data_IF_352591952103
#
_entry.id   IF_352591952103
#
_cell.length_a   1.000
_cell.length_b   1.000
_cell.length_c   1.000
_cell.angle_alpha   90.00
_cell.angle_beta   90.00
_cell.angle_gamma   90.00
#
_symmetry.space_group_name_H-M   'P 1'
#
loop_
_entity.id
_entity.type
_entity.pdbx_description
1 polymer ?
#
# COMPACT_ATOMS: atom_id res chain seq x y z
N UNK A 1 -4.53 -4.94 -8.75
CA UNK A 1 -4.40 -3.73 -7.48
C UNK A 1 -3.04 -3.53 -6.76
N UNK A 2 -2.97 -2.46 -6.51
CA UNK A 2 -1.29 -2.57 -5.87
C UNK A 2 -1.72 -2.00 -4.09
N UNK A 3 -0.94 -2.26 -3.07
CA UNK A 3 -1.63 -1.75 -1.56
C UNK A 3 -0.33 -1.24 -1.14
N UNK A 4 -0.24 -0.68 0.04
CA UNK A 4 0.68 -0.59 1.14
C UNK A 4 -0.31 -1.13 2.49
N UNK A 5 0.41 -1.23 3.18
CA UNK A 5 -0.29 -1.72 4.56
C UNK A 5 0.59 -1.33 6.12
N UNK A 6 0.16 -1.43 7.26
CA UNK A 6 0.81 -2.19 8.21
C UNK A 6 2.19 -1.61 8.09
N UNK A 7 3.19 -2.37 8.95
CA UNK A 7 5.05 -1.94 9.52
C UNK A 7 5.51 -1.88 7.40
N UNK A 8 5.11 -1.01 6.68
CA UNK A 8 5.72 -0.81 5.43
C UNK A 8 6.15 -1.75 4.82
N UNK A 9 4.98 -2.42 4.76
CA UNK A 9 4.71 -3.66 3.44
C UNK A 9 3.63 -2.79 2.28
N UNK A 10 4.52 -3.52 1.00
CA UNK A 10 3.82 -2.68 -0.17
C UNK A 10 3.14 -4.25 -1.15
N UNK A 11 2.62 -4.08 -1.72
CA UNK A 11 2.22 -5.11 -2.73
C UNK A 11 1.93 -4.62 -4.10
N UNK A 12 2.90 -4.78 -5.25
CA UNK A 12 2.87 -4.18 -6.28
C UNK A 12 1.76 -4.65 -7.33
N UNK A 13 1.48 -3.57 -8.61
CA UNK A 13 0.06 -4.39 -9.26
C UNK A 13 0.53 -6.07 -9.49
N UNK A 14 1.32 -6.48 -9.87
CA UNK A 14 1.60 -8.02 -9.96
C UNK A 14 2.03 -8.81 -9.10
N UNK A 15 2.42 -8.38 -7.57
CA UNK A 15 1.62 -9.17 -6.67
C UNK A 15 2.77 -9.60 -5.49
N UNK A 16 4.15 -9.01 -6.07
CA UNK A 16 5.11 -8.88 -5.06
C UNK A 16 5.06 -8.10 -4.03
N UNK A 17 5.42 -8.47 -2.75
CA UNK A 17 5.35 -7.71 -1.55
C UNK A 17 6.55 -8.35 -1.00
N UNK A 18 7.12 -6.54 -0.43
CA UNK A 18 8.29 -5.98 -0.04
C UNK A 18 8.27 -5.32 1.50
N UNK A 19 9.09 -4.99 1.41
CA UNK A 19 8.73 -4.14 2.56
C UNK A 19 9.74 -2.74 2.32
N UNK A 20 9.35 -1.59 2.60
CA UNK A 20 9.93 -0.75 2.58
C UNK A 20 10.22 1.16 3.50
N UNK A 21 10.65 1.35 4.46
CA UNK A 21 10.46 2.14 5.86
C UNK A 21 10.46 3.22 5.42
N UNK A 22 10.47 3.89 4.35
CA UNK A 22 10.96 5.42 3.51
C UNK A 22 9.63 6.42 4.36
N UNK A 23 9.97 7.58 5.07
CA UNK A 23 9.50 8.38 5.81
C UNK A 23 9.00 9.80 4.62
N UNK A 24 10.24 10.04 3.87
CA UNK A 24 10.27 10.93 2.79
C UNK A 24 8.11 10.73 1.91
N UNK A 25 8.23 11.79 0.87
CA UNK A 25 7.31 11.80 0.01
C UNK A 25 7.78 10.60 -1.31
N UNK A 26 7.11 9.89 -1.69
CA UNK A 26 7.69 8.92 -2.58
C UNK A 26 6.28 8.71 -3.81
N UNK A 27 7.03 8.71 -4.91
CA UNK A 27 5.82 8.54 -5.92
C UNK A 27 4.81 6.71 -5.45
N UNK A 28 3.74 6.44 -5.13
CA UNK A 28 3.30 5.15 -5.05
C UNK A 28 2.70 4.48 -6.09
N UNK A 29 1.92 5.46 -6.87
CA UNK A 29 1.78 5.24 -8.52
C UNK A 29 1.52 6.40 -9.57
N UNK A 30 2.72 6.10 -10.62
CA UNK A 30 2.11 7.50 -11.30
C UNK A 30 2.01 6.75 -13.10
N UNK A 31 1.16 7.65 -13.76
CA UNK A 31 1.17 7.43 -15.33
C UNK A 31 2.64 7.76 -15.96
N UNK A 32 3.29 6.83 -16.19
CA UNK A 32 4.65 7.08 -17.08
C UNK A 32 5.06 7.12 -18.57
N UNK A 33 3.99 7.20 -19.72
CA UNK A 33 3.75 7.53 -20.54
C UNK A 33 4.54 8.99 -21.00
N UNK A 34 5.38 8.80 -21.84
CA UNK A 34 6.02 10.27 -22.40
C UNK A 34 5.24 11.57 -22.95
N UNK A 35 4.15 10.70 -23.29
CA UNK A 35 3.20 11.92 -23.76
C UNK A 35 2.62 13.06 -22.73
N UNK A 36 1.89 12.09 -22.39
CA UNK A 36 0.79 13.18 -20.93
C UNK A 36 0.61 12.04 -19.92
N UNK A 37 0.53 12.67 -18.88
CA UNK A 37 0.16 11.70 -17.54
C UNK A 37 -1.16 12.25 -16.99
N UNK A 38 -1.73 11.36 -17.21
CA UNK A 38 -3.45 11.08 -16.42
C UNK A 38 -3.03 10.86 -15.37
N UNK A 39 -2.19 10.32 -14.28
CA UNK A 39 -2.39 10.40 -12.98
C UNK A 39 -1.46 10.08 -12.46
N UNK A 40 -0.79 11.25 -11.08
CA UNK A 40 -0.02 10.20 -10.16
C UNK A 40 -0.80 10.08 -8.38
N UNK A 41 -0.06 9.32 -7.99
CA UNK A 41 -0.76 9.15 -6.61
C UNK A 41 0.93 8.89 -5.69
N UNK A 42 1.22 10.26 -5.01
CA UNK A 42 1.80 10.38 -4.01
C UNK A 42 1.61 9.98 -2.61
N UNK A 43 2.64 9.56 -1.65
CA UNK A 43 2.64 9.15 -0.37
C UNK A 43 3.59 9.69 0.51
N UNK A 44 3.43 10.44 1.52
CA UNK A 44 4.51 10.52 2.64
C UNK A 44 3.90 9.66 3.73
N UNK A 45 4.61 8.61 4.89
CA UNK A 45 4.70 8.16 6.17
C UNK A 45 4.83 9.52 7.09
N UNK A 46 4.55 9.21 8.47
CA UNK A 46 4.98 9.49 8.94
C UNK A 46 5.03 8.34 10.43
N UNK A 47 5.90 8.63 11.59
CA UNK A 47 5.20 7.67 13.08
C UNK A 47 4.31 8.37 13.94
N UNK A 48 3.58 7.31 14.25
CA UNK A 48 2.71 7.78 15.51
C UNK A 48 3.08 8.14 16.36
N UNK A 49 1.82 8.44 17.53
CA UNK A 49 2.75 8.25 19.26
C UNK A 49 3.62 6.80 19.66
N UNK A 50 3.03 5.46 18.96
CA UNK A 50 3.55 4.35 19.52
C UNK A 50 4.53 4.32 18.63
N UNK A 51 5.17 5.26 17.51
CA UNK A 51 5.97 4.51 16.32
C UNK A 51 5.89 3.64 15.50
N UNK A 52 4.72 3.53 15.13
CA UNK A 52 4.05 2.78 14.23
C UNK A 52 3.76 3.85 12.98
N UNK A 53 4.21 3.72 11.48
CA UNK A 53 3.87 4.08 10.49
C UNK A 53 2.69 4.08 10.00
N UNK A 54 2.30 5.27 9.63
CA UNK A 54 1.04 5.88 9.16
C UNK A 54 1.31 6.93 8.36
N UNK A 55 0.18 7.05 7.44
CA UNK A 55 0.35 7.66 5.73
C UNK A 55 -0.05 8.96 6.57
N UNK A 56 0.62 9.85 6.48
CA UNK A 56 0.61 11.33 7.17
C UNK A 56 -0.81 11.92 5.88
N UNK A 57 -0.47 11.86 4.50
CA UNK A 57 -0.85 12.64 3.51
C UNK A 57 -0.60 11.38 1.96
N UNK A 58 -2.06 11.90 1.58
CA UNK A 58 -1.79 11.34 0.11
C UNK A 58 -2.05 12.48 -0.97
N UNK A 59 -1.25 12.66 -2.04
CA UNK A 59 -1.10 13.83 -2.73
C UNK A 59 -1.59 12.82 -4.17
N UNK A 60 -2.77 12.89 -4.80
CA UNK A 60 -3.40 12.61 -5.80
C UNK A 60 -3.27 13.96 -7.23
N UNK A 61 -3.06 13.98 -8.04
CA UNK A 61 -3.31 14.88 -9.29
C UNK A 61 -3.83 13.71 -10.39
N UNK A 62 -5.12 14.23 -11.05
CA UNK A 62 -5.41 13.76 -12.05
C UNK A 62 -5.60 14.81 -12.99
N UNK A 63 -5.18 14.94 -14.32
CA UNK A 63 -5.08 15.83 -15.02
C UNK A 63 -4.44 16.81 -14.31
N UNK A 64 -5.17 18.18 -14.31
CA UNK A 64 -5.39 19.48 -13.55
C UNK A 64 -5.66 19.44 -12.14
N UNK A 65 -6.42 18.55 -11.92
CA UNK A 65 -7.53 18.41 -10.86
C UNK A 65 -6.11 17.55 -9.64
N UNK A 66 -5.93 18.81 -8.78
CA UNK A 66 -5.24 18.13 -7.63
C UNK A 66 -6.14 17.83 -6.12
N UNK A 67 -5.73 16.48 -5.72
CA UNK A 67 -6.54 16.60 -4.58
C UNK A 67 -5.45 16.30 -3.43
N UNK A 68 -5.47 16.53 -2.34
CA UNK A 68 -5.16 16.39 -1.03
C UNK A 68 -5.64 15.60 0.19
N UNK A 69 -5.36 14.29 0.76
CA UNK A 69 -6.07 13.82 1.75
C UNK A 69 -5.49 13.70 2.89
N UNK A 70 -5.76 14.28 4.00
CA UNK A 70 -5.18 13.40 4.92
C UNK A 70 -6.31 13.08 6.13
N UNK A 71 -6.29 12.27 6.97
CA UNK A 71 -7.07 11.86 8.13
C UNK A 71 -8.28 13.05 8.43
N UNK A 72 -9.50 12.26 8.03
CA UNK A 72 -10.75 13.32 7.90
C UNK A 72 -10.76 14.32 7.07
N UNK A 73 -9.92 14.50 6.33
CA UNK A 73 -9.83 15.40 5.46
C UNK A 73 -9.42 15.63 3.99
N UNK A 74 -10.48 16.03 3.43
CA UNK A 74 -10.09 16.23 1.66
C UNK A 74 -9.94 17.93 1.47
N UNK A 75 -8.97 18.05 0.46
CA UNK A 75 -8.81 18.71 -0.35
C UNK A 75 -8.54 19.09 -1.69
N UNK A 76 -9.23 19.74 -2.24
CA UNK A 76 -9.12 20.23 -3.64
C UNK A 76 -8.88 21.62 -4.37
N UNK A 77 -8.20 21.53 -5.25
CA UNK A 77 -6.82 22.70 -5.58
C UNK A 77 -7.35 23.67 -4.74
N UNK A 78 -6.83 23.40 -3.43
CA UNK A 78 -6.13 24.08 -2.48
C UNK A 78 -7.44 24.62 -1.36
N UNK A 79 -8.58 24.11 -1.78
CA UNK A 79 -9.70 24.56 -0.82
C UNK A 79 -10.56 22.90 -0.42
N UNK A 80 -10.50 23.35 1.29
CA UNK A 80 -11.41 22.13 1.62
C UNK A 80 -12.83 21.86 1.31
N UNK A 81 -13.04 20.63 0.92
CA UNK A 81 -14.37 19.84 0.61
C UNK A 81 -15.20 19.29 0.99
N UNK A 82 -16.19 19.44 1.57
CA UNK A 82 -17.60 18.38 1.92
C UNK A 82 -17.52 17.13 1.38
N UNK A 83 -17.10 15.45 2.23
CA UNK A 83 -17.67 14.59 1.14
C UNK A 83 -19.28 14.22 1.59
N UNK A 84 -19.78 13.54 0.41
CA UNK A 84 -19.32 13.42 -0.75
C UNK A 84 -19.02 14.50 -1.49
N UNK A 85 -18.24 14.35 -2.32
CA UNK A 85 -17.81 15.65 -3.25
C UNK A 85 -17.77 15.11 -4.88
N UNK A 86 -17.91 15.97 -5.66
CA UNK A 86 -18.02 15.26 -7.09
C UNK A 86 -17.46 16.43 -8.39
N UNK A 87 -16.58 16.38 -8.72
CA UNK A 87 -15.88 17.57 -9.95
C UNK A 87 -14.85 16.31 -10.60
N UNK A 88 -15.28 17.01 -12.20
CA UNK A 88 -14.19 16.84 -13.46
C UNK A 88 -14.08 15.00 -13.54
N UNK A 89 -15.39 14.71 -13.27
CA UNK A 89 -15.34 13.06 -13.18
C UNK A 89 -14.48 12.12 -12.08
N UNK A 90 -14.60 13.20 -11.33
CA UNK A 90 -14.22 12.30 -9.33
C UNK A 90 -15.03 12.65 -8.55
N UNK A 91 -15.21 11.32 -7.66
CA UNK A 91 -16.42 11.59 -6.79
C UNK A 91 -15.19 11.19 -5.87
N UNK A 92 -14.84 12.04 -4.80
CA UNK A 92 -14.74 11.45 -3.23
C UNK A 92 -15.65 11.16 -2.67
N UNK A 93 -15.84 10.06 -1.54
CA UNK A 93 -16.94 9.58 -0.46
C UNK A 93 -15.54 9.23 0.39
N UNK A 94 -16.27 10.05 2.06
CA UNK A 94 -16.00 8.75 3.15
C UNK A 94 -16.55 8.75 3.95
N UNK A 95 -16.63 7.68 4.85
CA UNK A 95 -16.84 7.53 6.11
C UNK A 95 -16.13 7.57 6.98
N UNK A 96 -16.69 7.46 8.46
CA UNK A 96 -15.93 6.84 9.63
C UNK A 96 -14.18 5.84 9.42
N UNK A 97 -14.41 5.34 8.36
CA UNK A 97 -13.07 4.20 8.34
C UNK A 97 -12.06 4.82 7.00
N UNK A 98 -12.98 5.09 5.79
CA UNK A 98 -12.36 5.08 4.82
C UNK A 98 -12.56 6.55 4.25
N UNK A 99 -11.66 6.80 3.18
CA UNK A 99 -11.63 8.17 1.61
C UNK A 99 -11.47 7.19 0.85
N UNK A 100 -12.51 7.29 -0.30
CA UNK A 100 -12.48 6.45 -1.23
C UNK A 100 -12.39 7.86 -2.32
N UNK A 101 -11.30 7.58 -3.27
CA UNK A 101 -11.56 8.50 -4.88
C UNK A 101 -12.24 7.39 -5.85
N UNK A 102 -13.07 7.51 -6.60
CA UNK A 102 -13.68 7.28 -7.77
C UNK A 102 -12.96 8.46 -8.66
N UNK A 103 -12.08 8.19 -9.75
CA UNK A 103 -12.02 8.31 -11.00
C UNK A 103 -13.21 8.29 -12.30
N UNK A 104 -13.32 8.85 -13.46
CA UNK A 104 -13.60 8.03 -14.63
C UNK A 104 -12.54 7.71 -15.42
N UNK A 105 -10.99 7.88 -15.15
CA UNK A 105 -10.24 7.80 -15.96
C UNK A 105 -10.04 6.00 -15.75
N UNK A 106 -10.72 5.39 -14.78
CA UNK A 106 -10.19 4.20 -14.37
C UNK A 106 -9.18 4.32 -12.78
N UNK A 107 -9.53 4.68 -12.04
CA UNK A 107 -8.69 4.66 -11.35
C UNK A 107 -9.67 4.50 -9.50
N UNK A 108 -9.34 3.80 -9.15
CA UNK A 108 -10.21 3.86 -7.16
C UNK A 108 -8.96 3.82 -6.67
N UNK A 109 -9.04 4.61 -5.90
CA UNK A 109 -7.97 4.62 -4.73
C UNK A 109 -8.72 4.69 -3.10
N UNK A 110 -8.69 3.78 -2.27
CA UNK A 110 -9.52 3.45 -1.09
C UNK A 110 -8.43 3.79 0.09
N UNK A 111 -8.41 4.39 0.73
CA UNK A 111 -7.63 4.56 2.13
C UNK A 111 -8.44 4.69 3.44
N UNK A 112 -7.98 3.61 5.02
CA UNK A 112 -8.35 3.62 5.94
C UNK A 112 -7.88 4.95 6.90
N UNK A 113 -7.46 5.67 6.52
CA UNK A 113 -7.35 7.14 7.28
C UNK A 113 -6.02 7.01 8.04
N UNK A 114 -5.13 5.76 8.16
CA UNK A 114 -3.83 5.71 8.85
C UNK A 114 -2.57 4.77 7.71
N UNK A 115 -3.05 3.31 7.69
CA UNK A 115 -1.66 2.91 7.29
C UNK A 115 -1.74 2.32 5.64
N UNK A 116 -2.93 1.63 5.67
CA UNK A 116 -3.26 0.92 4.60
C UNK A 116 -4.33 1.89 3.98
N UNK A 117 -3.80 1.74 2.12
CA UNK A 117 -3.79 2.25 1.09
C UNK A 117 -4.13 1.30 -0.16
N UNK A 118 -5.07 1.06 -0.71
CA UNK A 118 -5.19 0.78 -2.22
C UNK A 118 -5.85 1.14 -3.34
N UNK A 119 -4.51 0.79 -4.38
CA UNK A 119 -5.01 1.77 -5.38
C UNK A 119 -5.58 -0.03 -6.69
N UNK A 120 -6.75 0.70 -7.19
CA UNK A 120 -6.75 -0.16 -8.49
C UNK A 120 -6.95 0.74 -9.54
N UNK A 121 -6.38 -0.15 -10.69
CA UNK A 121 -6.22 1.09 -12.01
C UNK A 121 -7.15 -0.02 -13.32
N UNK A 122 -7.52 0.46 -14.42
CA UNK A 122 -8.32 -0.01 -15.80
C UNK A 122 -7.33 -0.83 -16.10
N UNK A 123 -7.20 -1.90 -16.91
CA UNK A 123 -5.85 -2.84 -17.78
C UNK A 123 -5.13 -1.65 -18.78
N UNK A 124 -6.12 -0.47 -18.96
CA UNK A 124 -5.29 0.36 -20.28
C UNK A 124 -3.73 1.30 -19.36
N UNK A 125 -3.67 1.26 -18.19
CA UNK A 125 -2.49 1.21 -17.43
C UNK A 125 -1.46 0.44 -17.73
N UNK A 126 -1.82 -0.37 -18.32
CA UNK A 126 -0.70 -1.92 -18.49
C UNK A 126 0.68 -1.83 -19.28
N UNK A 127 1.81 -1.73 -18.77
CA UNK A 127 3.44 -1.43 -18.98
C UNK A 127 3.23 0.30 -18.93
N UNK A 128 2.20 0.89 -18.52
CA UNK A 128 2.52 2.14 -18.16
C UNK A 128 2.90 3.18 -17.06
N UNK A 129 2.62 2.14 -16.11
CA UNK A 129 2.94 2.64 -14.39
C UNK A 129 4.29 2.47 -14.36
N UNK A 130 4.26 3.71 -13.30
CA UNK A 130 5.73 3.84 -12.37
C UNK A 130 5.75 4.34 -11.16
N UNK A 131 6.54 4.14 -10.32
CA UNK A 131 6.63 4.01 -8.59
C UNK A 131 6.46 2.81 -7.70
N UNK A 132 6.14 3.05 -6.87
CA UNK A 132 6.28 1.43 -5.66
C UNK A 132 5.21 0.28 -6.43
N UNK A 133 4.18 0.77 -6.89
CA UNK A 133 3.64 -0.06 -7.29
C UNK A 133 3.84 -0.80 -8.57
N UNK A 134 5.39 -0.65 -8.95
CA UNK A 134 5.69 -1.03 -10.50
C UNK A 134 5.17 -0.32 -11.89
N UNK A 135 5.64 -1.45 -12.90
CA UNK A 135 4.97 -1.06 -14.03
C UNK A 135 3.97 -2.04 -14.99
N UNK A 136 3.43 -2.58 -14.03
CA UNK A 136 1.89 -3.10 -14.29
C UNK A 136 2.15 -4.02 -15.53
N UNK A 137 2.94 -4.84 -15.84
CA UNK A 137 3.33 -5.94 -17.00
C UNK A 137 2.57 -7.07 -16.69
N UNK A 138 2.24 -7.32 -15.42
CA UNK A 138 1.78 -9.07 -15.57
C UNK A 138 2.56 -9.73 -15.47
N UNK A 139 3.88 -9.66 -15.64
CA UNK A 139 5.02 -11.09 -15.61
C UNK A 139 5.80 -10.58 -14.27
N UNK A 140 5.65 -11.94 -13.27
CA UNK A 140 6.28 -12.40 -12.27
C UNK A 140 7.51 -12.20 -12.28
N UNK A 141 8.35 -12.66 -13.33
CA UNK A 141 9.56 -13.15 -13.15
C UNK A 141 10.28 -12.27 -13.40
N UNK A 142 10.00 -11.21 -13.93
CA UNK A 142 10.57 -9.76 -14.40
C UNK A 142 9.57 -8.69 -13.44
N UNK A 143 10.23 -9.08 -11.98
CA UNK A 143 10.10 -8.22 -11.13
C UNK A 143 10.63 -6.90 -11.39
N UNK A 144 10.28 -6.08 -10.47
CA UNK A 144 10.66 -4.37 -10.30
C UNK A 144 11.89 -4.18 -9.84
N UNK A 145 12.14 -5.28 -9.32
CA UNK A 145 13.88 -4.90 -8.99
C UNK A 145 14.75 -5.51 -9.71
N UNK A 146 14.33 -5.42 -10.69
CA UNK A 146 15.44 -5.81 -12.13
C UNK A 146 15.17 -4.72 -13.00
N UNK A 147 16.40 -4.09 -13.37
CA UNK A 147 16.41 -3.33 -14.15
C UNK A 147 17.56 -3.54 -15.23
N UNK A 148 17.43 -4.11 -16.58
CA UNK A 148 18.38 -4.76 -17.64
C UNK A 148 19.14 -5.99 -17.17
N UNK A 149 20.50 -5.76 -16.43
CA UNK A 149 21.58 -6.50 -15.57
C UNK A 149 21.42 -6.35 -14.19
N UNK A 150 21.09 -4.85 -13.71
CA UNK A 150 20.71 -4.53 -12.25
C UNK A 150 19.78 -5.55 -11.92
N UNK A 151 20.17 -6.12 -10.65
CA UNK A 151 19.06 -6.20 -9.62
C UNK A 151 19.42 -5.64 -8.34
N UNK A 152 18.25 -4.92 -7.71
CA UNK A 152 17.98 -4.38 -6.37
C UNK A 152 17.56 -4.73 -5.59
N UNK A 153 17.64 -4.28 -4.07
CA UNK A 153 16.88 -4.99 -2.85
C UNK A 153 15.77 -3.68 -2.96
N UNK A 154 14.91 -4.39 -2.10
CA UNK A 154 13.43 -3.44 -1.60
C UNK A 154 13.72 -1.98 -0.83
N UNK A 155 15.00 -1.32 -0.76
CA UNK A 155 15.61 -0.66 -0.09
C UNK A 155 15.83 0.28 -1.12
N UNK A 156 16.53 0.06 -2.02
CA UNK A 156 17.13 0.76 -3.13
C UNK A 156 16.21 1.16 -3.83
N UNK A 157 15.24 -0.08 -4.25
CA UNK A 157 14.15 0.14 -5.19
C UNK A 157 13.38 1.62 -4.48
N UNK A 158 12.89 1.28 -3.54
CA UNK A 158 12.13 2.56 -3.13
C UNK A 158 12.66 3.68 -3.13
N UNK A 159 13.72 3.70 -2.51
CA UNK A 159 14.69 4.91 -2.63
C UNK A 159 14.81 5.58 -3.84
N UNK A 160 14.50 4.92 -5.21
CA UNK A 160 14.56 5.53 -6.31
C UNK A 160 13.00 6.20 -6.75
N UNK A 161 12.28 5.82 -5.67
CA UNK A 161 10.87 6.59 -5.94
C UNK A 161 10.99 7.65 -5.48
N UNK A 162 11.59 8.31 -4.56
CA UNK A 162 11.52 9.31 -3.81
C UNK A 162 11.47 10.82 -4.53
N UNK A 163 10.42 11.77 -4.21
CA UNK A 163 10.01 12.84 -5.00
C UNK A 163 11.27 13.77 -3.80
N UNK A 164 12.06 14.41 -4.91
CA UNK A 164 12.92 15.65 -4.76
C UNK A 164 12.12 16.88 -4.43
N UNK A 165 11.98 17.38 -3.56
CA UNK A 165 11.73 18.84 -3.31
C UNK A 165 12.90 19.62 -2.74
N UNK A 166 13.09 20.68 -3.52
CA UNK A 166 14.05 21.90 -3.47
C UNK A 166 14.48 22.31 -1.97
N UNK A 167 13.60 22.19 -1.37
CA UNK A 167 14.19 22.83 -0.05
C UNK A 167 13.96 22.02 1.42
N UNK A 168 13.50 20.46 1.02
CA UNK A 168 13.66 19.76 2.06
C UNK A 168 14.26 18.88 2.04
N UNK A 169 15.39 18.23 3.03
CA UNK A 169 16.12 17.18 3.14
C UNK A 169 15.13 16.24 4.22
N UNK A 170 15.59 15.09 3.41
CA UNK A 170 15.18 14.00 4.22
C UNK A 170 15.77 12.81 3.72
N UNK A 171 16.20 12.05 4.78
CA UNK A 171 17.08 10.85 4.25
C UNK A 171 16.54 9.62 4.18
N UNK A 172 17.30 9.13 3.44
CA UNK A 172 17.01 7.59 2.84
C UNK A 172 17.42 6.68 4.11
N UNK A 173 16.18 5.61 4.27
CA UNK A 173 16.77 4.22 4.64
C UNK A 173 18.01 3.50 4.33
N UNK A 174 18.42 2.96 5.15
CA UNK A 174 20.01 2.15 4.89
C UNK A 174 19.87 1.27 4.16
N UNK A 175 20.32 1.01 2.88
CA UNK A 175 20.15 0.06 2.18
C UNK A 175 21.10 -1.18 2.37
N UNK A 176 21.95 -0.91 3.25
CA UNK A 176 22.80 -1.95 4.06
C UNK A 176 22.44 -2.86 4.80
N UNK A 177 21.15 -2.48 5.70
CA UNK A 177 20.18 -2.89 6.56
C UNK A 177 19.41 -4.05 5.74
N UNK A 178 20.35 -5.45 6.42
CA UNK A 178 19.85 -6.65 6.00
C UNK A 178 18.30 -6.73 6.80
N UNK A 179 17.20 -7.16 6.18
CA UNK A 179 15.95 -7.90 6.58
C UNK A 179 16.08 -9.18 7.82
N UNK A 180 15.75 -8.71 9.02
CA UNK A 180 16.07 -10.11 10.13
C UNK A 180 15.18 -11.35 9.53
N UNK A 181 15.94 -12.75 9.72
CA UNK A 181 15.11 -13.86 9.32
C UNK A 181 14.34 -14.28 10.41
N UNK A 182 12.87 -14.45 10.46
CA UNK A 182 11.79 -14.42 11.30
C UNK A 182 10.93 -15.81 10.74
N UNK A 183 11.88 -16.57 10.20
CA UNK A 183 11.56 -18.11 10.17
C UNK A 183 10.62 -18.65 11.24
N UNK A 184 10.99 -18.31 12.39
CA UNK A 184 10.00 -19.14 13.62
C UNK A 184 9.02 -18.59 13.86
N UNK A 185 8.71 -17.67 13.05
CA UNK A 185 7.01 -17.20 13.24
C UNK A 185 6.29 -17.94 12.45
N UNK A 186 6.78 -18.45 11.25
CA UNK A 186 5.94 -19.19 9.99
C UNK A 186 4.77 -20.16 10.60
N UNK A 187 4.76 -20.93 11.53
CA UNK A 187 3.61 -21.41 11.93
C UNK A 187 2.11 -21.40 12.67
N UNK A 188 2.76 -20.13 13.79
CA UNK A 188 1.76 -19.01 14.04
C UNK A 188 0.76 -18.52 12.94
N UNK A 189 1.92 -17.79 12.00
CA UNK A 189 1.23 -17.14 10.49
C UNK A 189 0.53 -17.68 9.74
N UNK A 190 0.93 -19.16 9.35
CA UNK A 190 0.33 -19.88 8.92
C UNK A 190 -1.31 -20.40 9.00
N UNK A 191 -1.03 -20.92 10.53
CA UNK A 191 -2.38 -21.50 11.21
C UNK A 191 -3.50 -19.79 11.20
N UNK A 192 -3.17 -19.02 11.47
CA UNK A 192 -3.66 -17.47 11.71
C UNK A 192 -4.59 -17.06 10.22
N UNK A 193 -3.95 -17.33 8.87
CA UNK A 193 -4.29 -16.95 7.98
C UNK A 193 -4.73 -18.35 6.80
N UNK A 194 -4.57 -19.34 7.44
CA UNK A 194 -5.73 -20.78 7.08
C UNK A 194 -6.23 -20.97 8.07
N UNK A 195 -6.72 -20.36 9.39
CA UNK A 195 -8.55 -20.57 9.82
C UNK A 195 -9.65 -20.60 9.22
N UNK A 196 -10.88 -21.11 9.98
CA UNK A 196 -11.70 -21.51 9.29
C UNK A 196 -12.00 -19.93 8.56
N UNK A 197 -12.09 -19.02 8.99
CA UNK A 197 -12.54 -17.33 8.77
C UNK A 197 -11.85 -17.30 6.95
N UNK A 198 -10.72 -17.95 6.93
CA UNK A 198 -10.15 -17.63 5.42
C UNK A 198 -10.68 -18.56 4.26
N UNK A 199 -11.55 -19.59 5.08
CA UNK A 199 -11.60 -20.72 4.25
C UNK A 199 -11.57 -20.20 2.50
N UNK A 200 -12.26 -19.17 2.24
CA UNK A 200 -12.58 -19.15 0.74
C UNK A 200 -11.69 -18.20 -0.03
N UNK A 201 -10.39 -17.76 0.84
CA UNK A 201 -9.62 -17.22 0.54
C UNK A 201 -8.42 -17.76 0.20
N UNK A 202 -8.05 -18.96 1.06
CA UNK A 202 -6.39 -19.81 0.39
C UNK A 202 -6.42 -19.79 -1.13
N UNK A 203 -7.36 -20.24 -1.96
CA UNK A 203 -7.06 -20.54 -3.22
C UNK A 203 -6.89 -19.37 -4.09
N UNK A 204 -7.39 -18.12 -3.63
CA UNK A 204 -7.63 -17.26 -4.51
C UNK A 204 -6.68 -15.64 -4.44
N UNK A 205 -5.62 -16.09 -3.37
CA UNK A 205 -4.64 -15.30 -3.31
C UNK A 205 -3.05 -15.84 -2.79
N UNK A 206 -2.10 -15.41 -2.92
CA UNK A 206 -0.68 -16.14 -2.74
C UNK A 206 -0.49 -16.05 -1.49
N UNK A 207 -0.85 -17.37 -0.69
CA UNK A 207 -0.98 -17.32 0.56
C UNK A 207 0.77 -17.27 0.91
N UNK A 208 1.69 -17.39 0.70
CA UNK A 208 2.74 -17.39 0.98
C UNK A 208 3.24 -15.98 1.33
N UNK A 209 2.94 -15.21 0.55
CA UNK A 209 3.65 -13.85 0.33
C UNK A 209 3.16 -13.36 1.94
N UNK A 210 1.71 -13.48 1.66
CA UNK A 210 0.91 -12.87 3.36
C UNK A 210 1.56 -13.41 4.19
N UNK A 211 1.70 -14.87 4.53
CA UNK A 211 2.68 -15.76 5.41
C UNK A 211 4.00 -14.74 5.80
N UNK A 212 4.75 -14.79 4.52
CA UNK A 212 5.99 -14.15 5.22
C UNK A 212 6.05 -12.53 5.39
N UNK A 213 5.24 -11.90 5.09
CA UNK A 213 4.84 -10.42 5.88
C UNK A 213 4.16 -10.23 6.98
N UNK A 214 3.28 -11.63 6.98
CA UNK A 214 3.01 -11.63 8.98
C UNK A 214 4.20 -12.02 9.37
N UNK A 215 5.03 -13.25 9.25
CA UNK A 215 6.18 -13.42 9.81
C UNK A 215 7.63 -12.41 9.88
N UNK A 216 7.31 -10.77 9.20
CA UNK A 216 8.04 -10.12 9.45
C UNK A 216 7.62 -8.74 10.25
N UNK A 217 6.58 -9.20 10.54
CA UNK A 217 5.87 -8.08 11.20
C UNK A 217 5.85 -8.56 12.93
N UNK A 218 5.60 -10.19 12.92
CA UNK A 218 5.52 -10.72 14.44
C UNK A 218 7.17 -10.46 15.06
N UNK A 219 8.10 -10.38 13.98
CA UNK A 219 9.53 -10.68 14.69
C UNK A 219 9.37 -9.28 14.91
N UNK A 220 9.39 -7.96 14.16
CA UNK A 220 9.54 -6.54 14.60
C UNK A 220 9.04 -6.36 15.51
N UNK A 221 7.84 -6.65 16.29
CA UNK A 221 7.53 -6.07 17.30
C UNK A 221 7.71 -7.02 18.88
N UNK A 222 8.98 -7.79 18.59
CA UNK A 222 9.71 -7.79 19.72
C UNK A 222 9.07 -8.50 21.47
N UNK A 223 8.18 -9.11 21.23
CA UNK A 223 6.95 -10.24 21.91
C UNK A 223 6.40 -8.71 22.92
N UNK A 224 6.00 -7.39 22.38
CA UNK A 224 4.72 -6.88 22.57
C UNK A 224 3.55 -7.04 22.20
N UNK A 225 2.32 -7.55 22.96
CA UNK A 225 0.94 -7.69 22.32
C UNK A 225 0.87 -6.44 21.85
N UNK A 226 1.48 -5.93 21.00
CA UNK A 226 0.83 -4.84 20.03
C UNK A 226 -0.11 -5.26 18.88
N UNK A 227 -1.21 -4.82 18.37
CA UNK A 227 -2.81 -5.22 17.73
C UNK A 227 -1.99 -4.88 16.45
N UNK A 228 -1.31 -3.58 16.46
CA UNK A 228 -0.47 -3.31 14.96
C UNK A 228 -0.10 -4.13 14.10
N UNK A 229 0.65 -4.72 15.07
CA UNK A 229 1.96 -5.93 14.54
C UNK A 229 1.01 -6.92 13.48
N UNK A 230 0.28 -8.19 14.07
CA UNK A 230 -0.98 -9.01 12.97
C UNK A 230 -1.84 -8.85 12.70
N UNK A 231 -2.21 -7.42 13.07
CA UNK A 231 -3.94 -7.13 12.39
C UNK A 231 -3.82 -6.48 11.75
N UNK A 232 -2.80 -6.09 11.27
CA UNK A 232 -2.95 -5.35 9.80
C UNK A 232 -2.29 -6.02 8.59
N UNK A 233 -1.60 -6.64 8.87
CA UNK A 233 -1.85 -7.93 7.97
C UNK A 233 -2.62 -9.30 7.56
N UNK A 234 -3.16 -9.16 8.49
CA UNK A 234 -4.28 -10.06 8.33
C UNK A 234 -5.63 -9.37 7.88
N UNK A 235 -5.86 -8.17 8.63
CA UNK A 235 -6.97 -7.08 7.37
C UNK A 235 -6.66 -7.19 6.25
N UNK A 236 -5.24 -6.65 5.58
CA UNK A 236 -5.38 -6.66 4.34
C UNK A 236 -5.52 -8.36 3.44
N UNK A 237 -4.79 -9.47 4.35
CA UNK A 237 -5.53 -10.62 3.68
C UNK A 237 -7.32 -10.82 3.46
N UNK A 238 -7.64 -9.93 4.27
CA UNK A 238 -9.33 -10.49 4.61
C UNK A 238 -9.83 -9.40 3.12
N UNK A 239 -8.96 -8.06 3.55
CA UNK A 239 -9.31 -7.19 2.26
C UNK A 239 -8.91 -7.76 0.63
N UNK A 240 -8.04 -8.08 0.79
CA UNK A 240 -7.80 -8.60 -0.65
C UNK A 240 -8.62 -9.88 -1.08
N UNK A 241 -8.75 -10.96 -0.25
CA UNK A 241 -9.77 -11.85 -0.48
C UNK A 241 -11.27 -11.24 -0.44
N UNK A 242 -11.90 -10.19 -0.21
CA UNK A 242 -13.06 -9.43 -0.12
C UNK A 242 -12.95 -9.04 -1.35
N UNK A 243 -11.99 -8.22 -2.21
CA UNK A 243 -11.76 -7.92 -3.12
C UNK A 243 -12.12 -8.44 -5.04
N UNK A 244 -10.99 -9.92 -4.72
CA UNK A 244 -11.22 -10.71 -5.65
C UNK A 244 -12.45 -11.43 -5.89
N UNK A 245 -13.58 -11.50 -5.14
CA UNK A 245 -14.63 -11.88 -4.79
C UNK A 245 -14.85 -13.28 -4.24
N UNK A 246 -13.88 -13.54 -2.41
CA UNK A 246 -14.04 -14.48 -1.71
C UNK A 246 -14.64 -13.56 -0.79
N UNK A 247 -15.22 -14.49 0.17
CA UNK A 247 -15.68 -14.14 1.79
C UNK A 247 -15.16 -14.39 3.02
N UNK A 248 -14.41 -13.50 3.38
CA UNK A 248 -13.62 -13.92 4.57
C UNK A 248 -14.85 -13.80 5.99
N UNK A 249 -15.04 -14.75 6.25
CA UNK A 249 -15.54 -14.93 7.65
C UNK A 249 -15.14 -13.66 8.94
N UNK A 250 -15.60 -13.54 9.86
CA UNK A 250 -14.67 -13.06 11.14
C UNK A 250 -13.92 -13.84 11.73
N UNK A 251 -13.11 -12.77 11.90
CA UNK A 251 -11.65 -13.38 12.16
C UNK A 251 -11.07 -12.36 13.36
N UNK A 252 -11.70 -11.22 13.79
CA UNK A 252 -11.59 -10.74 15.44
C UNK A 252 -12.65 -11.39 15.97
N UNK A 253 -11.77 -10.81 17.64
CA UNK A 253 -12.44 -11.27 18.60
C UNK A 253 -12.19 -10.46 20.20
N UNK A 254 -12.64 -10.57 21.09
CA UNK A 254 -12.55 -10.22 22.12
C UNK A 254 -10.86 -10.19 22.46
N UNK A 255 -10.15 -10.96 22.10
CA UNK A 255 -8.69 -11.00 22.74
C UNK A 255 -7.28 -10.92 21.57
N UNK A 256 -8.51 -10.81 20.35
CA UNK A 256 -7.19 -11.05 18.77
C UNK A 256 -7.98 -9.73 18.03
N UNK A 257 -7.18 -7.96 17.91
CA UNK A 257 -7.54 -7.18 16.85
C UNK A 257 -9.04 -7.04 16.53
#
# INVERSE_FOLDING_TARGET
VCSTWGNNHFKTFDGDIYQFPGICEYNFASDCRDSYKEFSVHIQRALDSNNHPKIQYILITIKDLTMYLRRKLAVVDGQIVKTPYYSSGVLIESNDIYIKVYAKLGLILIWNQEDALMVELDSKFSNHTCGLCGDYNGVPIYNEFINGVASYNSITYGNLQKIHKPNAKCEDPDETQALPSCNGHRDECEWLLTSSAFADCRLRLNLEMYIQACMQDKCACKGYEDSFCLCSTISEYSRQCSHVGGRPGEWRTQNFC
#
